data_IF_502841910533
#
_entry.id   IF_502841910533
#
_cell.length_a   1.000
_cell.length_b   1.000
_cell.length_c   1.000
_cell.angle_alpha   90.00
_cell.angle_beta   90.00
_cell.angle_gamma   90.00
#
_symmetry.space_group_name_H-M   'P 1'
#
loop_
_entity.id
_entity.type
_entity.pdbx_description
1 polymer ?
#
# COMPACT_ATOMS: atom_id res chain seq x y z
N UNK A 1 4.45 -19.90 12.43
CA UNK A 1 3.25 -19.62 11.46
C UNK A 1 3.72 -19.95 10.20
N UNK A 2 2.95 -21.03 9.33
CA UNK A 2 2.96 -21.30 7.63
C UNK A 2 2.08 -20.88 7.26
N UNK A 3 2.27 -20.16 5.90
CA UNK A 3 1.80 -19.87 5.17
C UNK A 3 0.78 -21.07 4.15
N UNK A 4 -0.29 -21.65 3.59
CA UNK A 4 -0.58 -22.50 3.02
C UNK A 4 -0.79 -21.56 1.89
N UNK A 5 -1.41 -20.47 1.73
CA UNK A 5 -2.05 -20.14 0.34
C UNK A 5 -2.39 -18.57 0.13
N UNK A 6 -1.54 -17.80 -0.25
CA UNK A 6 -1.28 -15.94 -1.02
C UNK A 6 -2.51 -16.05 -1.81
N UNK A 7 -3.68 -15.24 -0.88
CA UNK A 7 -4.68 -14.55 -1.98
C UNK A 7 -4.81 -13.14 -2.32
N UNK A 8 -4.42 -12.86 -3.43
CA UNK A 8 -3.48 -11.51 -4.10
C UNK A 8 -4.62 -10.92 -5.25
N UNK A 9 -5.17 -9.88 -4.91
CA UNK A 9 -6.32 -8.55 -5.26
C UNK A 9 -5.61 -7.71 -5.99
N UNK A 10 -5.99 -7.74 -7.40
CA UNK A 10 -5.41 -6.85 -8.30
C UNK A 10 -6.39 -5.22 -8.04
N UNK A 11 -5.60 -4.31 -8.23
CA UNK A 11 -6.58 -2.75 -8.41
C UNK A 11 -5.93 -2.46 -10.27
N UNK A 12 -6.81 -2.90 -10.63
CA UNK A 12 -7.42 -2.23 -12.19
C UNK A 12 -6.76 -0.94 -12.66
N UNK A 13 -7.23 -0.45 -11.50
CA UNK A 13 -7.16 1.24 -12.00
C UNK A 13 -5.77 1.46 -12.03
N UNK A 14 -4.60 0.44 -11.40
CA UNK A 14 -3.43 0.94 -11.47
C UNK A 14 -2.53 -0.28 -12.53
N UNK A 15 -2.42 -0.21 -13.48
CA UNK A 15 -2.08 -1.74 -14.44
C UNK A 15 -0.63 -1.76 -14.24
N UNK A 16 0.15 -0.73 -13.84
CA UNK A 16 1.92 -0.93 -13.31
C UNK A 16 2.17 -1.74 -12.12
N UNK A 17 0.96 -2.25 -11.30
CA UNK A 17 0.91 -3.79 -10.24
C UNK A 17 2.00 -4.49 -10.77
N UNK A 18 1.27 -4.71 -11.95
CA UNK A 18 1.93 -6.25 -12.48
C UNK A 18 1.21 -7.22 -11.86
N UNK A 19 0.05 -7.60 -11.63
CA UNK A 19 -0.38 -8.64 -10.22
C UNK A 19 0.20 -10.18 -10.38
N UNK A 20 0.50 -9.97 -12.63
CA UNK A 20 0.94 -11.78 -12.53
C UNK A 20 2.36 -11.72 -12.02
N UNK A 21 2.85 -10.75 -12.14
CA UNK A 21 4.25 -10.85 -11.93
C UNK A 21 4.52 -10.64 -10.75
N UNK A 22 4.07 -10.17 -10.01
CA UNK A 22 4.26 -10.18 -8.12
C UNK A 22 3.49 -11.12 -7.94
N UNK A 23 2.20 -11.87 -8.41
CA UNK A 23 1.66 -13.63 -7.85
C UNK A 23 2.84 -14.48 -8.45
N UNK A 24 3.67 -14.33 -9.17
CA UNK A 24 5.05 -14.74 -9.59
C UNK A 24 6.20 -14.92 -8.79
N UNK A 25 6.74 -13.58 -8.64
CA UNK A 25 7.54 -13.50 -7.39
C UNK A 25 7.18 -13.92 -6.16
N UNK A 26 5.75 -13.78 -5.34
CA UNK A 26 5.71 -14.20 -4.01
C UNK A 26 5.53 -16.05 -4.40
N UNK A 27 4.71 -16.51 -5.38
CA UNK A 27 5.10 -17.77 -5.37
C UNK A 27 7.08 -18.61 -5.31
N UNK A 28 7.39 -18.14 -6.01
CA UNK A 28 8.60 -18.39 -6.32
C UNK A 28 9.40 -18.04 -5.04
N UNK A 29 9.54 -16.61 -4.45
CA UNK A 29 10.04 -16.25 -3.06
C UNK A 29 9.72 -17.05 -1.45
N UNK A 30 8.64 -17.23 -1.81
CA UNK A 30 7.61 -18.00 -0.88
C UNK A 30 7.76 -19.06 -0.74
N UNK A 31 7.89 -19.71 -1.81
CA UNK A 31 7.25 -21.09 -1.81
C UNK A 31 5.58 -21.36 -1.67
N UNK A 32 5.33 -20.36 -1.57
CA UNK A 32 3.05 -20.82 -1.12
C UNK A 32 2.32 -20.78 -2.64
N UNK A 33 1.49 -21.56 -2.69
CA UNK A 33 0.39 -21.42 -3.81
C UNK A 33 -0.27 -19.94 -3.52
N UNK A 34 -0.11 -18.93 -4.76
CA UNK A 34 -0.54 -18.10 -4.86
C UNK A 34 -2.35 -17.93 -5.83
N UNK A 35 -3.27 -17.60 -5.40
CA UNK A 35 -4.37 -17.37 -6.03
C UNK A 35 -4.66 -15.65 -6.42
N UNK A 36 -4.63 -15.56 -7.88
CA UNK A 36 -4.67 -14.06 -8.33
C UNK A 36 -6.44 -14.24 -8.46
N UNK A 37 -6.53 -12.89 -7.81
CA UNK A 37 -8.06 -12.50 -8.27
C UNK A 37 -8.11 -10.62 -8.57
N UNK A 38 -9.69 -10.85 -8.72
CA UNK A 38 -9.59 -9.70 -9.66
C UNK A 38 -9.88 -8.40 -8.26
N UNK A 39 -9.99 -6.98 -8.64
CA UNK A 39 -10.40 -6.57 -7.66
C UNK A 39 -11.59 -6.89 -6.41
N UNK A 40 -10.77 -6.56 -5.06
CA UNK A 40 -11.20 -7.10 -3.76
C UNK A 40 -12.88 -6.72 -3.31
N UNK A 41 -13.16 -5.81 -3.41
CA UNK A 41 -14.80 -5.30 -3.77
C UNK A 41 -15.56 -5.87 -4.81
N UNK A 42 -14.82 -6.05 -5.70
CA UNK A 42 -15.88 -6.54 -7.17
C UNK A 42 -15.59 -7.61 -7.20
N UNK A 43 -14.89 -8.75 -6.82
CA UNK A 43 -14.58 -10.10 -6.21
C UNK A 43 -15.84 -10.84 -5.49
N UNK A 44 -16.14 -10.07 -4.30
CA UNK A 44 -17.07 -10.33 -3.17
C UNK A 44 -18.09 -9.62 -3.37
N UNK A 45 -18.69 -9.30 -4.80
CA UNK A 45 -20.13 -8.34 -5.55
C UNK A 45 -21.45 -8.37 -4.31
N UNK A 46 -21.74 -9.36 -3.67
CA UNK A 46 -23.14 -9.44 -2.97
C UNK A 46 -22.88 -8.33 -1.91
N UNK A 47 -22.39 -7.17 -2.17
CA UNK A 47 -22.87 -6.01 -0.74
C UNK A 47 -22.24 -5.01 -1.23
N UNK A 48 -21.99 -4.72 -2.66
CA UNK A 48 -21.16 -2.96 -3.41
C UNK A 48 -21.77 -1.78 -2.67
N UNK A 49 -23.30 -1.57 -2.06
CA UNK A 49 -23.62 -0.63 -1.81
C UNK A 49 -23.50 -0.36 -0.39
N UNK A 50 -23.69 -1.38 0.14
CA UNK A 50 -22.86 -1.54 1.95
C UNK A 50 -21.68 -1.35 2.23
N UNK A 51 -20.63 -1.92 1.27
CA UNK A 51 -19.15 -1.88 1.11
C UNK A 51 -19.26 0.09 1.21
N UNK A 52 -19.53 0.26 0.23
CA UNK A 52 -19.49 1.74 -0.43
C UNK A 52 -19.41 2.50 1.33
N UNK A 53 -20.81 2.61 1.50
CA UNK A 53 -21.25 3.39 3.07
C UNK A 53 -20.52 3.38 4.04
N UNK A 54 -19.75 2.02 3.74
CA UNK A 54 -18.63 1.18 5.10
C UNK A 54 -17.01 2.14 5.09
N UNK A 55 -16.87 2.35 3.62
CA UNK A 55 -15.00 2.74 3.15
C UNK A 55 -16.22 3.79 2.94
N UNK A 56 -17.01 4.93 2.98
CA UNK A 56 -17.40 6.25 2.53
C UNK A 56 -17.41 7.26 4.41
N UNK A 57 -17.39 5.75 5.08
CA UNK A 57 -17.67 5.93 6.65
C UNK A 57 -16.10 5.87 7.20
N UNK A 58 -15.11 4.99 6.38
CA UNK A 58 -13.94 4.82 7.17
C UNK A 58 -12.80 6.38 6.67
N UNK A 59 -13.37 7.60 5.78
CA UNK A 59 -12.89 8.75 5.31
C UNK A 59 -12.28 9.31 6.58
N UNK A 60 -10.74 10.07 6.83
CA UNK A 60 -10.17 10.81 8.09
C UNK A 60 -11.02 12.25 7.40
N UNK A 61 -11.28 12.80 8.23
CA UNK A 61 -11.68 14.19 8.18
C UNK A 61 -10.91 15.13 9.00
N UNK A 62 -10.47 14.61 10.09
CA UNK A 62 -9.51 16.01 10.91
C UNK A 62 -8.05 14.81 10.99
N UNK A 63 -7.42 15.71 10.46
CA UNK A 63 -6.18 14.59 10.71
C UNK A 63 -4.95 15.00 11.99
N UNK A 64 -5.66 15.96 12.62
CA UNK A 64 -5.02 15.93 14.50
C UNK A 64 -5.67 15.19 15.35
N UNK A 65 -6.72 14.78 15.27
CA UNK A 65 -7.56 13.77 16.32
C UNK A 65 -7.45 12.87 16.17
N UNK A 66 -7.84 11.46 16.60
CA UNK A 66 -7.97 10.14 16.72
C UNK A 66 -9.30 9.91 15.97
N UNK A 67 -9.93 8.56 14.87
CA UNK A 67 -10.76 8.32 14.12
C UNK A 67 -11.78 8.40 14.57
N UNK A 68 -12.87 9.46 14.33
CA UNK A 68 -14.07 9.92 14.48
C UNK A 68 -15.36 9.24 13.21
N UNK A 69 -15.93 7.86 13.57
CA UNK A 69 -16.83 7.42 12.86
C UNK A 69 -18.03 8.88 12.68
N UNK A 70 -18.22 8.85 11.34
CA UNK A 70 -19.76 10.25 10.82
C UNK A 70 -20.41 9.33 10.21
N UNK A 71 -21.59 9.78 9.73
CA UNK A 71 -22.56 9.31 8.62
C UNK A 71 -21.96 10.00 7.48
N UNK A 72 -21.86 9.11 5.90
CA UNK A 72 -21.20 9.78 4.99
C UNK A 72 -22.59 10.47 4.46
N UNK A 73 -22.20 11.34 3.11
CA UNK A 73 -23.19 11.54 2.22
C UNK A 73 -23.52 10.79 1.33
N UNK A 74 -24.78 11.12 0.82
CA UNK A 74 -25.13 10.64 -0.32
C UNK A 74 -23.98 9.96 -1.80
N UNK A 75 -23.42 11.41 -1.68
CA UNK A 75 -22.46 11.49 -2.98
C UNK A 75 -21.23 10.92 -3.06
N UNK A 76 -20.87 10.88 -1.07
CA UNK A 76 -19.79 10.11 -0.63
C UNK A 76 -19.77 8.50 -0.99
N UNK A 77 -21.06 7.86 -0.87
CA UNK A 77 -21.15 6.63 -0.95
C UNK A 77 -21.47 6.21 -2.62
N UNK A 78 -21.92 7.08 -3.06
CA UNK A 78 -21.87 6.88 -4.95
C UNK A 78 -20.56 6.90 -5.46
N UNK A 79 -19.56 8.24 -4.72
CA UNK A 79 -18.39 8.29 -5.01
C UNK A 79 -17.39 6.71 -5.10
N UNK A 80 -18.14 6.18 -3.90
CA UNK A 80 -17.34 4.74 -3.36
C UNK A 80 -17.62 3.27 -4.33
N UNK A 81 -18.79 3.57 -5.00
CA UNK A 81 -19.76 2.47 -5.37
C UNK A 81 -19.31 2.42 -6.76
N UNK A 82 -18.81 3.90 -7.83
CA UNK A 82 -18.16 4.03 -8.46
C UNK A 82 -16.50 4.00 -8.73
N UNK A 83 -15.89 3.94 -7.35
CA UNK A 83 -14.84 3.22 -7.24
C UNK A 83 -14.93 2.24 -7.52
N UNK A 84 -15.61 1.35 -6.93
CA UNK A 84 -15.65 -0.43 -6.96
C UNK A 84 -16.26 -1.22 -8.23
N UNK A 85 -17.20 -0.40 -8.95
CA UNK A 85 -17.43 -0.54 -10.05
C UNK A 85 -16.94 -0.35 -11.72
N UNK A 86 -16.47 0.81 -11.33
CA UNK A 86 -15.73 1.75 -12.38
C UNK A 86 -14.52 1.83 -12.31
N UNK A 87 -13.78 1.38 -11.20
CA UNK A 87 -12.05 1.61 -11.14
C UNK A 87 -11.58 2.56 -11.62
N UNK A 88 -12.56 4.00 -10.87
CA UNK A 88 -12.19 5.59 -11.51
C UNK A 88 -11.37 6.07 -10.67
N UNK A 89 -10.31 6.59 -10.72
CA UNK A 89 -9.44 7.39 -10.12
C UNK A 89 -10.13 8.86 -9.79
N UNK A 90 -10.69 9.05 -8.81
CA UNK A 90 -10.78 10.61 -7.93
C UNK A 90 -9.32 11.79 -8.38
N UNK A 91 -9.35 12.80 -8.91
CA UNK A 91 -8.25 13.66 -8.86
C UNK A 91 -8.04 14.70 -7.56
N UNK A 92 -8.72 14.41 -6.78
CA UNK A 92 -8.71 14.69 -5.38
C UNK A 92 -7.91 13.45 -4.43
N UNK A 93 -6.59 13.60 -3.76
CA UNK A 93 -6.30 12.11 -3.16
C UNK A 93 -7.52 12.26 -1.47
N UNK A 94 -8.47 10.69 -1.36
CA UNK A 94 -9.12 10.49 -0.42
C UNK A 94 -8.00 9.94 0.66
N UNK A 95 -7.98 10.17 2.15
CA UNK A 95 -7.33 9.75 2.90
C UNK A 95 -8.32 8.95 3.75
N UNK A 96 -8.03 7.20 3.86
CA UNK A 96 -8.78 6.36 4.56
C UNK A 96 -8.05 5.91 6.18
N UNK A 97 -8.62 5.90 7.49
CA UNK A 97 -8.30 5.13 8.16
C UNK A 97 -7.68 3.91 8.01
N UNK A 98 -7.03 3.36 8.25
CA UNK A 98 -6.10 2.21 7.68
C UNK A 98 -6.47 0.93 8.95
N UNK A 99 -6.56 1.25 9.65
CA UNK A 99 -7.15 -0.05 10.48
C UNK A 99 -9.04 -0.11 10.30
N UNK A 100 -9.74 0.99 10.19
CA UNK A 100 -11.23 0.56 9.79
C UNK A 100 -10.98 0.22 8.19
N UNK A 101 -10.45 0.82 7.15
CA UNK A 101 -10.39 -0.01 6.06
C UNK A 101 -10.38 -1.60 6.04
N UNK A 102 -9.09 -1.94 6.84
CA UNK A 102 -8.76 -3.07 7.01
C UNK A 102 -9.90 -3.95 7.54
N UNK A 103 -10.39 -3.45 8.99
CA UNK A 103 -11.87 -4.04 9.45
C UNK A 103 -12.84 -4.59 8.29
N UNK A 104 -13.19 -3.46 7.44
CA UNK A 104 -14.22 -3.64 6.32
C UNK A 104 -13.77 -4.78 5.51
N UNK A 105 -12.40 -4.93 5.25
CA UNK A 105 -11.81 -6.10 4.00
C UNK A 105 -11.69 -7.33 4.71
N UNK A 106 -11.42 -7.12 6.31
CA UNK A 106 -11.80 -8.48 6.85
C UNK A 106 -12.98 -9.10 6.98
N UNK A 107 -13.88 -8.24 7.43
CA UNK A 107 -15.34 -8.68 7.41
C UNK A 107 -16.18 -9.09 5.80
N UNK A 108 -15.56 -8.49 5.21
CA UNK A 108 -16.14 -9.13 3.51
C UNK A 108 -15.43 -10.80 3.10
N UNK A 109 -14.05 -11.11 3.77
CA UNK A 109 -13.68 -12.12 3.77
C UNK A 109 -14.23 -13.52 4.11
N UNK A 110 -15.11 -14.12 3.79
CA UNK A 110 -15.72 -15.60 4.14
C UNK A 110 -15.07 -16.66 5.06
N UNK A 111 -15.67 -17.16 6.43
CA UNK A 111 -14.73 -17.72 7.68
C UNK A 111 -13.97 -18.99 6.65
N UNK A 112 -14.48 -19.31 5.86
CA UNK A 112 -13.24 -20.25 5.32
C UNK A 112 -12.26 -20.05 4.70
N UNK A 113 -11.78 -18.89 4.48
CA UNK A 113 -10.65 -18.16 3.51
C UNK A 113 -9.87 -17.51 5.06
N UNK A 114 -10.86 -16.84 5.97
CA UNK A 114 -10.19 -15.96 6.68
C UNK A 114 -9.40 -16.85 8.01
N UNK A 115 -8.86 -17.93 7.79
CA UNK A 115 -7.93 -19.20 8.41
C UNK A 115 -6.58 -19.08 8.38
N UNK A 116 -6.15 -18.77 9.54
CA UNK A 116 -4.38 -18.58 10.10
C UNK A 116 -3.70 -18.80 9.03
N UNK A 117 -3.99 -19.74 8.16
CA UNK A 117 -2.70 -20.46 7.19
C UNK A 117 -2.84 -19.80 5.95
N UNK A 118 -3.80 -19.06 5.48
CA UNK A 118 -4.37 -18.35 4.89
C UNK A 118 -3.79 -16.63 4.87
N UNK A 119 -3.13 -16.21 3.97
CA UNK A 119 -2.57 -14.41 3.75
C UNK A 119 -3.37 -13.72 2.79
N UNK A 120 -4.43 -12.60 3.04
CA UNK A 120 -5.16 -12.03 1.78
C UNK A 120 -3.89 -10.37 1.97
N UNK A 121 -3.50 -10.25 0.47
CA UNK A 121 -2.77 -9.18 0.02
C UNK A 121 -3.60 -8.46 -0.86
N UNK A 122 -4.36 -6.97 -0.69
CA UNK A 122 -5.12 -6.34 -1.49
C UNK A 122 -3.99 -4.94 -1.51
N UNK A 123 -4.17 -4.74 -3.10
CA UNK A 123 -3.61 -3.66 -3.69
C UNK A 123 -4.95 -2.84 -3.71
N UNK A 124 -4.46 -1.56 -3.53
CA UNK A 124 -5.30 -0.84 -4.05
C UNK A 124 -4.75 0.67 -4.12
N UNK A 125 -5.63 1.42 -4.99
CA UNK A 125 -5.26 3.20 -4.81
C UNK A 125 -5.76 4.35 -4.25
N UNK A 126 -6.44 3.64 -3.13
CA UNK A 126 -6.92 4.26 -1.99
C UNK A 126 -5.58 4.64 -1.23
N UNK A 127 -5.50 5.92 -0.69
CA UNK A 127 -4.65 6.32 0.49
C UNK A 127 -5.10 5.90 1.68
N UNK A 128 -4.65 4.72 2.38
CA UNK A 128 -4.72 4.39 3.46
C UNK A 128 -3.59 4.95 4.72
N UNK A 129 -4.06 5.43 5.97
CA UNK A 129 -3.32 6.61 6.86
C UNK A 129 -3.39 5.59 8.49
N UNK A 130 -2.58 6.39 8.91
CA UNK A 130 -2.45 5.58 10.56
C UNK A 130 -2.26 6.79 11.74
N UNK A 131 -3.44 7.01 12.53
CA UNK A 131 -3.11 8.11 13.51
C UNK A 131 -2.21 7.57 14.42
N UNK A 132 -0.56 8.48 14.79
CA UNK A 132 0.18 8.37 15.68
C UNK A 132 0.12 9.21 16.78
N UNK A 133 0.08 8.52 17.90
CA UNK A 133 0.04 9.02 19.20
C UNK A 133 1.21 9.78 19.71
N UNK A 134 2.35 9.79 19.19
CA UNK A 134 3.58 10.53 19.50
C UNK A 134 3.41 11.95 18.77
N UNK A 135 3.23 11.70 17.76
CA UNK A 135 2.87 13.16 17.15
C UNK A 135 1.76 13.85 17.01
N UNK A 136 0.87 12.98 17.31
CA UNK A 136 -0.74 13.32 17.49
C UNK A 136 -1.62 13.89 16.05
N UNK A 137 -0.98 13.14 14.94
CA UNK A 137 -1.81 13.13 13.75
C UNK A 137 -1.43 11.53 12.74
N UNK A 138 -2.32 12.19 11.80
CA UNK A 138 -2.16 10.88 10.64
C UNK A 138 -1.09 11.16 9.76
N UNK A 139 -0.71 9.85 9.75
CA UNK A 139 0.40 9.86 8.42
C UNK A 139 -0.13 8.83 7.20
N UNK A 140 -0.06 9.05 6.48
CA UNK A 140 -0.25 8.27 5.05
C UNK A 140 0.94 6.60 5.13
N UNK A 141 0.07 5.69 4.50
CA UNK A 141 0.97 4.10 4.78
C UNK A 141 1.13 4.00 3.52
N UNK A 142 2.30 3.57 3.12
CA UNK A 142 2.33 2.81 1.70
C UNK A 142 1.77 0.62 1.99
N UNK A 143 1.98 0.91 3.27
CA UNK A 143 1.12 -0.54 3.66
C UNK A 143 0.81 -0.72 4.63
N UNK A 144 -0.03 -1.17 5.48
CA UNK A 144 -0.81 -1.72 6.25
C UNK A 144 -0.42 -3.68 6.87
N UNK A 145 0.33 -3.47 7.20
CA UNK A 145 1.17 -4.71 7.82
C UNK A 145 0.52 -5.41 9.13
N UNK A 146 -0.44 -6.72 8.05
CA UNK A 146 -1.53 -7.29 8.91
C UNK A 146 -1.76 -8.42 8.00
N UNK A 147 -3.04 -9.40 8.40
CA UNK A 147 -4.03 -10.29 7.88
C UNK A 147 -5.50 -10.05 7.85
N UNK A 148 -6.26 -9.40 6.76
CA UNK A 148 -5.75 -8.79 5.35
C UNK A 148 -4.65 -7.74 5.43
N UNK A 149 -3.60 -8.07 4.53
CA UNK A 149 -2.75 -6.92 4.61
C UNK A 149 -2.82 -5.51 3.52
N UNK A 150 -2.76 -4.36 3.12
CA UNK A 150 -3.22 -3.60 2.57
C UNK A 150 -1.97 -2.75 1.76
N UNK A 151 -1.72 -3.16 0.27
CA UNK A 151 -0.25 -2.19 -0.29
C UNK A 151 -1.52 -0.90 -1.00
N UNK A 152 -1.01 0.17 -0.60
CA UNK A 152 -1.73 1.42 -0.74
C UNK A 152 -0.69 2.25 -2.51
N UNK A 153 -1.24 2.36 -3.76
CA UNK A 153 -0.32 2.36 -4.54
C UNK A 153 0.14 3.85 -4.65
N UNK A 154 -0.96 5.02 -3.85
CA UNK A 154 -0.98 6.15 -3.63
C UNK A 154 -0.62 6.40 -2.39
N UNK A 155 -0.30 5.83 -1.03
CA UNK A 155 0.89 5.50 -0.16
C UNK A 155 2.07 5.49 -0.74
N UNK A 156 2.36 4.73 -1.74
CA UNK A 156 3.91 4.44 -2.20
C UNK A 156 4.18 5.73 -2.74
N UNK A 157 3.24 6.15 -3.38
CA UNK A 157 3.67 7.67 -4.00
C UNK A 157 3.82 9.02 -2.73
N UNK A 158 2.79 9.06 -2.31
CA UNK A 158 2.38 10.53 -1.67
C UNK A 158 2.93 10.32 -0.17
N UNK A 159 3.49 9.35 0.61
CA UNK A 159 3.82 9.12 1.66
C UNK A 159 5.06 9.54 2.20
N UNK A 160 5.72 8.36 1.25
CA UNK A 160 7.47 9.19 1.63
C UNK A 160 7.67 10.02 1.12
N UNK A 161 8.27 11.38 2.04
CA UNK A 161 8.75 12.53 1.52
C UNK A 161 9.48 12.40 0.63
N UNK A 162 9.41 13.97 -0.43
CA UNK A 162 9.86 13.79 -1.74
C UNK A 162 11.30 14.43 -1.32
N UNK A 163 12.52 14.62 -2.05
CA UNK A 163 14.01 14.58 -1.70
C UNK A 163 13.68 16.18 -1.31
N UNK A 164 14.88 16.58 -0.43
CA UNK A 164 14.89 17.83 0.70
C UNK A 164 14.82 18.79 -0.56
N UNK A 165 15.60 18.80 -1.53
CA UNK A 165 15.96 19.87 -2.58
C UNK A 165 14.84 20.30 -3.26
N UNK A 166 13.60 19.41 -3.32
CA UNK A 166 11.93 19.84 -3.80
C UNK A 166 11.66 21.02 -3.12
N UNK A 167 11.69 20.72 -1.89
CA UNK A 167 11.16 21.86 -0.54
C UNK A 167 11.97 23.04 -0.72
N UNK A 168 13.17 22.62 -0.64
CA UNK A 168 13.99 24.30 -0.86
C UNK A 168 13.83 25.04 -2.06
N UNK A 169 14.02 24.16 -2.87
CA UNK A 169 13.49 24.77 -4.41
C UNK A 169 12.15 25.54 -4.53
N UNK A 170 11.20 24.54 -3.96
CA UNK A 170 9.72 25.49 -4.00
C UNK A 170 9.58 26.71 -3.03
N UNK A 171 9.75 26.35 -2.05
CA UNK A 171 10.24 27.90 -1.08
C UNK A 171 11.18 28.54 -2.16
N UNK A 172 12.12 28.89 -2.23
CA UNK A 172 12.58 29.53 -3.46
C UNK A 172 11.65 29.95 -4.27
N UNK A 173 11.07 28.91 -5.41
CA UNK A 173 10.53 29.94 -6.40
C UNK A 173 8.92 30.33 -5.97
N UNK A 174 8.80 29.96 -4.95
CA UNK A 174 7.40 30.85 -3.82
C UNK A 174 7.97 32.35 -3.36
N UNK A 175 8.95 32.52 -2.94
CA UNK A 175 9.92 33.92 -2.91
C UNK A 175 9.78 34.76 -3.96
N UNK A 176 10.27 34.25 -5.00
CA UNK A 176 10.40 35.19 -6.76
C UNK A 176 9.42 35.13 -7.26
N UNK A 177 7.65 34.25 -7.08
CA UNK A 177 6.82 34.43 -7.90
C UNK A 177 6.99 33.72 -8.99
N UNK A 178 7.65 32.91 -9.29
CA UNK A 178 8.24 31.77 -10.48
C UNK A 178 7.39 30.36 -10.70
N UNK A 179 7.03 29.88 -12.02
CA UNK A 179 6.29 29.05 -12.51
C UNK A 179 6.54 27.60 -11.69
N UNK A 180 5.92 26.76 -10.65
CA UNK A 180 5.96 25.80 -10.07
C UNK A 180 6.33 24.62 -11.08
N UNK A 181 5.51 25.10 -12.49
CA UNK A 181 5.79 23.43 -13.06
C UNK A 181 7.24 23.20 -14.08
N UNK A 182 7.77 24.68 -13.89
CA UNK A 182 9.25 24.18 -14.27
C UNK A 182 10.23 23.85 -12.96
N UNK A 183 9.83 23.87 -11.76
CA UNK A 183 10.64 22.66 -10.73
C UNK A 183 10.24 21.37 -10.99
N UNK A 184 8.80 21.27 -11.20
CA UNK A 184 8.62 19.72 -11.43
C UNK A 184 9.59 18.96 -12.75
N UNK A 185 9.44 19.68 -13.60
CA UNK A 185 10.44 19.19 -14.94
C UNK A 185 12.32 19.06 -14.18
N UNK A 186 12.47 19.94 -13.17
CA UNK A 186 14.09 19.56 -12.69
C UNK A 186 13.89 18.47 -11.67
N UNK A 187 12.64 17.93 -11.36
CA UNK A 187 12.99 16.79 -10.15
C UNK A 187 12.17 15.91 -10.83
N UNK A 188 12.06 15.24 -12.14
CA UNK A 188 11.74 14.17 -12.83
C UNK A 188 12.02 12.93 -12.65
N UNK A 189 11.74 12.11 -12.15
CA UNK A 189 12.40 10.83 -11.91
C UNK A 189 13.54 10.79 -10.71
N UNK A 190 13.28 11.97 -9.88
CA UNK A 190 13.54 11.70 -8.57
C UNK A 190 12.60 11.43 -7.07
N UNK A 191 11.58 11.09 -7.58
CA UNK A 191 10.43 10.68 -6.71
C UNK A 191 9.52 9.86 -7.84
N UNK A 192 8.81 9.09 -7.08
CA UNK A 192 7.43 8.45 -7.64
C UNK A 192 6.51 9.50 -8.10
N UNK A 193 5.89 9.10 -9.65
CA UNK A 193 4.49 10.14 -10.12
C UNK A 193 3.43 8.38 -10.05
N UNK A 194 2.39 9.23 -10.04
CA UNK A 194 1.28 8.19 -10.28
C UNK A 194 1.27 7.59 -11.80
N UNK A 195 1.14 6.22 -11.63
CA UNK A 195 1.41 5.58 -13.11
C UNK A 195 3.15 5.24 -13.52
N UNK A 196 3.80 5.05 -12.77
CA UNK A 196 5.38 5.15 -12.48
C UNK A 196 5.38 3.88 -12.57
N UNK A 197 5.78 3.35 -13.93
CA UNK A 197 6.33 1.72 -14.05
C UNK A 197 7.42 0.95 -13.12
N UNK A 198 7.82 2.11 -12.90
CA UNK A 198 8.57 1.59 -11.43
C UNK A 198 8.24 0.81 -10.31
N UNK A 199 6.61 0.89 -10.21
CA UNK A 199 5.77 0.52 -9.05
C UNK A 199 5.66 -0.77 -9.10
N UNK A 200 5.42 -1.52 -10.27
CA UNK A 200 5.88 -3.12 -10.41
C UNK A 200 7.24 -3.81 -9.43
N UNK A 201 8.19 -2.92 -9.06
CA UNK A 201 8.77 -3.63 -8.55
C UNK A 201 9.33 -3.24 -7.33
N UNK A 202 8.76 -1.92 -6.73
CA UNK A 202 8.34 -1.58 -5.24
C UNK A 202 7.15 -2.33 -4.68
N UNK A 203 6.38 -2.31 -5.47
CA UNK A 203 4.87 -3.43 -4.94
C UNK A 203 5.83 -4.77 -4.38
N UNK A 204 6.75 -5.26 -5.10
CA UNK A 204 7.13 -6.63 -4.45
C UNK A 204 8.01 -6.45 -3.21
N UNK A 205 8.39 -5.69 -2.96
CA UNK A 205 9.30 -5.30 -1.96
C UNK A 205 8.15 -4.79 -0.75
N UNK A 206 6.98 -4.24 -0.49
CA UNK A 206 6.31 -3.83 -0.13
C UNK A 206 5.44 -5.23 -0.03
N UNK A 207 4.74 -6.35 -0.19
CA UNK A 207 4.56 -7.51 -0.14
C UNK A 207 5.48 -8.48 0.31
N UNK A 208 6.59 -8.07 0.18
CA UNK A 208 7.38 -9.04 1.42
C UNK A 208 7.38 -8.50 2.86
N UNK A 209 7.08 -7.10 3.04
CA UNK A 209 7.26 -6.13 4.11
C UNK A 209 5.97 -6.72 5.06
N UNK A 210 4.84 -7.15 4.26
CA UNK A 210 3.83 -7.71 4.73
C UNK A 210 3.91 -9.06 5.41
N UNK A 211 4.48 -9.63 4.00
CA UNK A 211 4.53 -11.27 4.53
C UNK A 211 5.47 -11.67 5.40
N UNK A 212 6.44 -10.88 5.42
CA UNK A 212 7.61 -10.89 6.96
C UNK A 212 6.95 -10.68 8.21
N UNK A 213 6.07 -9.36 7.98
CA UNK A 213 5.60 -9.03 9.09
C UNK A 213 4.60 -9.86 9.64
N UNK A 214 3.68 -10.76 8.93
CA UNK A 214 3.02 -11.78 9.07
C UNK A 214 3.62 -13.24 9.43
N UNK A 215 4.62 -13.62 9.00
CA UNK A 215 5.65 -14.65 9.68
C UNK A 215 6.32 -14.70 10.94
N UNK A 216 6.99 -13.71 10.83
CA UNK A 216 8.06 -12.75 12.11
C UNK A 216 7.44 -12.08 12.90
N UNK A 217 6.80 -11.22 12.87
CA UNK A 217 5.75 -9.87 13.67
C UNK A 217 6.72 -8.91 13.40
N UNK A 218 8.00 -8.94 12.70
CA UNK A 218 8.84 -7.69 12.05
C UNK A 218 8.57 -7.15 11.01
N UNK A 219 8.36 -6.09 10.40
CA UNK A 219 7.90 -5.97 9.02
C UNK A 219 9.10 -5.16 8.30
N UNK A 220 9.65 -4.08 9.14
CA UNK A 220 10.69 -3.48 8.50
C UNK A 220 12.45 -3.71 9.31
N UNK A 221 13.07 -3.33 8.07
CA UNK A 221 14.65 -2.95 8.35
C UNK A 221 14.77 -1.73 8.54
N UNK A 222 15.85 -1.49 9.45
CA UNK A 222 16.51 -0.15 9.64
C UNK A 222 17.95 0.10 8.66
N UNK A 223 18.29 -1.47 7.92
CA UNK A 223 19.21 -0.69 6.44
C UNK A 223 18.91 -0.37 5.62
N UNK A 224 19.05 0.84 5.20
CA UNK A 224 18.57 0.99 3.61
C UNK A 224 18.96 0.44 2.67
N UNK A 225 20.32 -0.69 2.92
CA UNK A 225 20.67 -2.08 1.81
C UNK A 225 19.66 -2.99 2.29
N UNK A 226 18.39 -2.54 2.25
CA UNK A 226 17.84 -4.21 2.40
C UNK A 226 16.12 -3.74 1.82
N UNK A 227 15.56 -4.51 1.04
CA UNK A 227 14.38 -4.55 0.20
C UNK A 227 13.09 -4.23 1.38
N UNK A 228 13.60 -4.33 2.59
CA UNK A 228 12.76 -4.69 3.65
C UNK A 228 12.71 -2.86 4.52
N UNK A 229 13.53 -2.39 3.73
CA UNK A 229 14.03 -1.17 4.75
C UNK A 229 12.23 -0.03 4.78
N UNK A 230 11.97 0.89 6.03
CA UNK A 230 10.99 1.27 6.13
C UNK A 230 11.20 3.00 5.76
N UNK A 231 11.39 3.18 4.33
CA UNK A 231 12.10 4.08 3.68
C UNK A 231 10.76 5.47 4.04
N UNK A 232 11.69 6.08 4.80
CA UNK A 232 10.15 7.75 5.04
C UNK A 232 10.36 9.07 4.06
N UNK A 233 11.67 8.47 3.03
CA UNK A 233 12.10 9.32 1.72
C UNK A 233 11.69 8.78 0.46
N UNK A 234 11.65 9.45 0.03
CA UNK A 234 11.42 8.76 -1.87
C UNK A 234 12.56 8.10 -2.21
N UNK A 235 13.78 9.16 -2.32
CA UNK A 235 15.07 8.60 -2.55
C UNK A 235 15.56 7.51 -2.04
N UNK A 236 14.86 6.98 -0.50
CA UNK A 236 15.76 5.62 0.42
C UNK A 236 14.80 4.61 -0.31
N UNK A 237 13.56 5.15 -0.46
CA UNK A 237 12.42 3.68 -1.09
C UNK A 237 13.34 3.45 -2.72
N UNK A 238 13.51 4.67 -3.67
CA UNK A 238 13.83 4.23 -4.94
C UNK A 238 15.50 3.43 -4.67
N UNK A 239 16.03 3.77 -3.22
CA UNK A 239 17.44 3.00 -3.23
C UNK A 239 16.53 1.65 -2.91
N UNK A 240 16.73 1.10 -1.82
CA UNK A 240 16.42 0.35 -1.02
C UNK A 240 15.06 -0.85 -2.26
N UNK A 241 14.44 -0.27 -2.77
CA UNK A 241 13.35 -1.32 -3.67
C UNK A 241 14.55 -1.19 -5.05
N UNK A 242 14.76 -0.58 -5.64
CA UNK A 242 15.60 -0.57 -7.04
C UNK A 242 17.15 -0.06 -7.36
N UNK A 243 17.90 0.15 -6.57
CA UNK A 243 19.02 0.04 -6.70
C UNK A 243 19.41 -1.35 -6.04
N UNK A 244 19.22 -1.40 -4.49
CA UNK A 244 20.07 -2.57 -3.61
C UNK A 244 18.66 -4.08 -4.41
N UNK A 245 17.24 -3.61 -4.03
CA UNK A 245 16.45 -4.76 -4.79
C UNK A 245 16.24 -5.94 -3.98
N UNK A 246 17.27 -6.20 -2.89
CA UNK A 246 17.49 -7.39 -2.35
C UNK A 246 17.71 -7.00 -0.96
N UNK A 247 17.33 -8.43 -0.29
CA UNK A 247 17.39 -8.84 1.23
C UNK A 247 18.74 -8.51 1.85
N UNK A 248 18.80 -8.09 3.03
CA UNK A 248 20.25 -7.99 3.97
C UNK A 248 20.53 -9.41 4.13
N UNK A 249 21.65 -10.27 4.76
CA UNK A 249 22.12 -11.19 5.02
C UNK A 249 21.42 -11.76 6.08
N UNK A 250 20.92 -10.72 7.03
CA UNK A 250 19.98 -11.49 8.17
C UNK A 250 18.63 -11.61 7.87
N UNK A 251 17.64 -10.68 6.86
CA UNK A 251 16.48 -11.14 6.25
C UNK A 251 16.33 -12.36 5.37
N UNK A 252 18.10 -12.67 4.50
CA UNK A 252 18.06 -13.60 3.45
C UNK A 252 18.21 -15.03 4.97
N UNK A 253 18.49 -15.10 5.60
CA UNK A 253 18.45 -16.42 6.35
C UNK A 253 17.33 -16.49 7.09
N UNK A 254 16.67 -15.61 7.52
CA UNK A 254 15.11 -15.54 7.72
C UNK A 254 14.23 -16.18 6.50
N UNK A 255 14.62 -15.59 5.08
CA UNK A 255 13.86 -16.24 4.17
C UNK A 255 14.13 -17.69 4.09
N UNK A 256 15.64 -18.01 4.00
CA UNK A 256 15.58 -19.36 3.62
C UNK A 256 15.38 -20.21 4.82
N UNK A 257 15.07 -19.67 5.95
CA UNK A 257 14.61 -20.88 7.00
C UNK A 257 13.27 -20.99 6.56
N UNK A 258 12.42 -20.10 6.67
CA UNK A 258 11.34 -19.78 6.05
C UNK A 258 10.78 -20.90 5.15
N UNK A 259 12.08 -21.51 4.35
CA UNK A 259 11.31 -21.83 2.79
C UNK A 259 12.00 -23.09 2.49
N UNK A 260 13.08 -23.43 3.99
CA UNK A 260 13.85 -24.26 4.16
C UNK A 260 13.05 -25.67 3.63
N UNK A 261 11.84 -26.09 3.53
CA UNK A 261 11.05 -27.51 3.11
C UNK A 261 10.20 -27.22 1.73
N UNK A 262 10.84 -26.24 0.77
CA UNK A 262 10.40 -25.93 -0.30
C UNK A 262 10.65 -27.01 -1.60
N UNK A 263 11.93 -27.60 -0.91
CA UNK A 263 12.22 -29.08 -1.66
C UNK A 263 11.12 -30.14 -1.69
#
# INVERSE_FOLDING_TARGET
MKISKVFLYDEPSVPEININELGRFIKEKFCVEVEIREQFFSFFKDSTSKIAYELATSKIFNLLAPFEKRTPTSEEIILEENSITNFTNTSNIVMYDGFEFRQIVANTIPEIESRPDKFHLICTNKLTCTYDYEDYRYHGRAVICSNPAIISTTGIIEAPAKPREYYLGMFENMVQGLNLDMMKNQFKGKYLEYHDVKLSEIIKGYAMQALFYYLTGQPFCESKDCRLYNAHWQEDLLHSQLTVSNLCNQHQKILDEITKNCE
#
